data_IF_678487318797
#
_entry.id   IF_678487318797
#
_cell.length_a   1.000
_cell.length_b   1.000
_cell.length_c   1.000
_cell.angle_alpha   90.00
_cell.angle_beta   90.00
_cell.angle_gamma   90.00
#
_symmetry.space_group_name_H-M   'P 1'
#
loop_
_entity.id
_entity.type
_entity.pdbx_description
1 polymer ?
#
# COMPACT_ATOMS: atom_id res chain seq x y z
N UNK A 1 6.80 -18.17 18.85
CA UNK A 1 5.95 -17.21 18.00
C UNK A 1 6.25 -16.13 18.83
N UNK A 2 6.72 -15.02 18.95
CA UNK A 2 6.23 -14.00 19.09
C UNK A 2 4.63 -13.56 19.40
N UNK A 3 3.89 -13.08 20.80
CA UNK A 3 2.73 -12.08 20.39
C UNK A 3 2.85 -10.87 20.87
N UNK A 4 1.72 -10.57 19.58
CA UNK A 4 1.57 -9.29 19.69
C UNK A 4 1.44 -7.92 21.30
N UNK A 5 0.93 -8.93 22.14
CA UNK A 5 0.35 -8.67 23.26
C UNK A 5 2.37 -8.39 24.02
N UNK A 6 3.06 -9.26 23.17
CA UNK A 6 4.60 -8.60 24.19
C UNK A 6 5.05 -7.54 23.84
N UNK A 7 4.23 -6.31 22.90
CA UNK A 7 4.56 -5.07 22.43
C UNK A 7 3.53 -3.90 23.10
N UNK A 8 2.51 -4.87 23.85
CA UNK A 8 1.79 -3.61 24.36
C UNK A 8 2.34 -2.50 24.94
N UNK A 9 3.53 -2.74 25.49
CA UNK A 9 4.06 -1.48 26.35
C UNK A 9 4.53 -0.22 25.79
N UNK A 10 4.68 -0.19 24.25
CA UNK A 10 5.02 0.57 23.63
C UNK A 10 3.58 1.50 22.73
N UNK A 11 2.32 0.91 23.44
CA UNK A 11 1.34 1.61 22.99
C UNK A 11 0.84 2.96 23.36
N UNK A 12 1.52 3.47 24.75
CA UNK A 12 1.45 4.68 25.07
C UNK A 12 2.23 5.53 24.51
N UNK A 13 3.63 5.23 23.85
CA UNK A 13 4.12 6.08 22.80
C UNK A 13 4.00 6.30 21.65
N UNK A 14 2.84 5.24 20.97
CA UNK A 14 2.35 5.07 19.56
C UNK A 14 1.45 6.57 19.71
N UNK A 15 1.12 7.42 18.59
CA UNK A 15 0.33 8.45 18.45
C UNK A 15 -0.59 7.61 17.06
N UNK A 16 -1.92 7.59 18.06
CA UNK A 16 -3.18 6.68 17.09
C UNK A 16 -3.70 7.50 15.95
N UNK A 17 -3.61 8.90 16.45
CA UNK A 17 -4.30 9.87 15.57
C UNK A 17 -4.61 10.00 14.62
N UNK A 18 -5.76 9.03 13.72
CA UNK A 18 -5.77 9.12 11.71
C UNK A 18 -6.79 9.68 11.57
N UNK A 19 -7.75 10.51 12.29
CA UNK A 19 -8.34 11.50 12.13
C UNK A 19 -8.04 12.26 10.39
N UNK A 20 -6.73 13.09 10.29
CA UNK A 20 -6.27 12.98 9.36
C UNK A 20 -6.08 12.78 7.75
N UNK A 21 -5.67 11.18 8.44
CA UNK A 21 -5.69 10.34 7.41
C UNK A 21 -6.98 9.32 7.18
N UNK A 22 -7.99 9.86 7.61
CA UNK A 22 -9.33 9.29 7.53
C UNK A 22 -10.13 10.17 6.72
N UNK A 23 -9.68 11.76 7.20
CA UNK A 23 -10.50 12.71 6.14
C UNK A 23 -9.80 12.40 4.19
N UNK A 24 -8.45 12.23 4.42
CA UNK A 24 -7.84 12.58 3.01
C UNK A 24 -7.90 11.19 2.23
N UNK A 25 -8.69 10.07 2.75
CA UNK A 25 -8.74 9.08 2.71
C UNK A 25 -10.33 8.91 1.87
N UNK A 26 -11.46 9.60 3.00
CA UNK A 26 -12.61 9.67 2.56
C UNK A 26 -12.58 11.28 1.19
N UNK A 27 -12.04 11.96 0.98
CA UNK A 27 -12.08 13.05 0.17
C UNK A 27 -11.81 12.27 -0.73
N UNK A 28 -10.56 11.47 -1.04
CA UNK A 28 -9.91 10.55 -2.64
C UNK A 28 -10.96 10.08 -2.87
N UNK A 29 -11.56 8.79 -1.88
CA UNK A 29 -12.70 7.79 -2.53
C UNK A 29 -14.45 8.56 -2.85
N UNK A 30 -14.39 9.69 -2.64
CA UNK A 30 -15.28 10.45 -2.53
C UNK A 30 -15.05 11.47 -3.90
N UNK A 31 -14.20 11.97 -4.40
CA UNK A 31 -13.69 12.06 -5.27
C UNK A 31 -13.92 11.28 -6.74
N UNK A 32 -12.89 10.32 -6.56
CA UNK A 32 -12.96 9.08 -7.59
C UNK A 32 -13.62 8.23 -7.11
N UNK A 33 -14.72 8.11 -7.37
CA UNK A 33 -15.80 7.41 -7.82
C UNK A 33 -15.42 6.52 -9.02
N UNK A 34 -16.37 4.79 -8.75
CA UNK A 34 -16.45 4.03 -9.86
C UNK A 34 -17.23 5.41 -11.24
N UNK A 35 -17.78 5.79 -11.19
CA UNK A 35 -19.02 6.55 -12.16
C UNK A 35 -17.75 7.49 -12.93
N UNK A 36 -16.71 8.65 -11.80
CA UNK A 36 -16.12 9.78 -12.02
C UNK A 36 -14.68 9.10 -12.97
N UNK A 37 -14.49 8.03 -12.35
CA UNK A 37 -12.95 7.23 -13.37
C UNK A 37 -13.40 6.89 -14.66
N UNK A 38 -14.79 5.97 -14.66
CA UNK A 38 -15.41 5.74 -15.97
C UNK A 38 -15.72 6.84 -16.93
N UNK A 39 -16.29 7.90 -16.88
CA UNK A 39 -16.88 8.87 -17.55
C UNK A 39 -16.36 9.96 -17.18
N UNK A 40 -15.69 10.63 -16.42
CA UNK A 40 -15.45 11.91 -16.54
C UNK A 40 -13.81 12.06 -16.23
N UNK A 41 -13.04 10.96 -15.95
CA UNK A 41 -11.67 11.56 -15.72
C UNK A 41 -11.08 11.10 -17.36
N UNK A 42 -10.39 12.37 -17.11
CA UNK A 42 -9.36 12.34 -18.60
C UNK A 42 -8.05 11.98 -18.12
N UNK A 43 -7.16 12.23 -19.43
CA UNK A 43 -5.08 11.43 -18.70
C UNK A 43 -4.92 12.43 -17.68
N UNK A 44 -5.04 13.78 -17.60
CA UNK A 44 -4.37 14.82 -16.66
C UNK A 44 -5.04 14.20 -15.74
N UNK A 45 -6.05 14.39 -15.42
CA UNK A 45 -6.77 13.56 -14.38
C UNK A 45 -6.37 12.64 -13.76
N UNK A 46 -5.40 11.66 -14.15
CA UNK A 46 -5.12 10.48 -14.32
C UNK A 46 -3.60 10.67 -13.75
N UNK A 47 -2.55 10.82 -14.67
CA UNK A 47 -1.48 10.72 -14.48
C UNK A 47 -0.62 11.39 -13.52
N UNK A 48 0.58 10.68 -13.48
CA UNK A 48 1.65 12.30 -12.36
C UNK A 48 2.59 12.58 -13.77
N UNK A 49 3.32 13.32 -13.32
CA UNK A 49 4.11 14.59 -14.02
C UNK A 49 3.79 15.07 -15.08
N UNK A 50 2.48 15.11 -15.17
CA UNK A 50 2.01 17.07 -15.53
C UNK A 50 2.25 18.28 -14.80
N UNK A 51 2.11 18.09 -13.32
CA UNK A 51 2.38 18.79 -12.57
C UNK A 51 0.80 19.39 -11.94
N UNK A 52 -0.59 18.88 -12.38
CA UNK A 52 -1.37 18.66 -11.88
C UNK A 52 -1.35 17.04 -10.46
N UNK A 53 -1.47 18.32 -9.02
CA UNK A 53 -1.77 17.97 -8.36
C UNK A 53 -2.52 17.29 -7.99
N UNK A 54 -4.07 17.08 -8.31
CA UNK A 54 -5.32 16.91 -8.18
C UNK A 54 -5.26 14.99 -8.75
N UNK A 55 -4.33 14.84 -9.97
CA UNK A 55 -4.85 13.96 -10.60
C UNK A 55 -4.28 12.16 -9.84
N UNK A 56 -5.04 11.35 -9.49
CA UNK A 56 -5.37 9.91 -9.51
C UNK A 56 -4.22 9.54 -8.86
N UNK A 57 -3.30 9.42 -9.88
CA UNK A 57 -1.86 8.70 -9.08
C UNK A 57 -0.91 9.31 -8.66
N UNK A 58 -0.81 11.15 -8.69
CA UNK A 58 -0.65 11.93 -7.75
C UNK A 58 -0.99 11.84 -6.47
N UNK A 59 -1.93 11.74 -6.18
CA UNK A 59 -2.94 12.15 -4.85
C UNK A 59 -2.71 10.96 -4.33
N UNK A 60 -2.55 9.51 -4.49
CA UNK A 60 -2.37 8.39 -4.42
C UNK A 60 -1.31 8.04 -4.00
N UNK A 61 -0.02 8.56 -4.68
CA UNK A 61 1.74 8.90 -4.70
C UNK A 61 1.93 9.81 -3.48
N UNK A 62 1.49 11.28 -3.13
CA UNK A 62 1.66 12.07 -2.74
C UNK A 62 0.80 12.77 -1.89
N UNK A 63 -0.49 12.86 -1.58
CA UNK A 63 -1.37 13.02 -0.39
C UNK A 63 -1.66 11.87 0.34
N UNK A 64 -1.90 11.09 -0.32
CA UNK A 64 -1.99 9.32 0.57
C UNK A 64 -1.08 8.58 1.02
N UNK A 65 0.41 9.14 0.81
CA UNK A 65 1.78 8.26 1.29
C UNK A 65 1.97 8.50 2.22
N UNK A 66 0.81 8.90 3.72
CA UNK A 66 1.04 8.02 5.02
C UNK A 66 0.03 7.36 5.20
N UNK A 67 -0.79 6.97 4.46
CA UNK A 67 -1.72 5.65 4.21
C UNK A 67 -0.93 4.74 3.85
N UNK A 68 0.44 4.52 3.82
CA UNK A 68 1.41 3.88 3.20
C UNK A 68 2.12 4.51 1.57
N UNK A 69 3.18 4.63 1.49
CA UNK A 69 3.69 5.22 0.44
C UNK A 69 3.92 4.02 -0.53
N UNK A 70 3.89 4.44 -1.77
CA UNK A 70 4.27 4.17 -2.84
C UNK A 70 5.17 5.12 -3.99
N UNK A 71 5.96 5.68 -3.20
CA UNK A 71 6.87 7.01 -3.54
C UNK A 71 8.58 5.81 -4.27
N UNK A 72 9.33 5.82 -4.30
CA UNK A 72 10.42 5.75 -4.72
C UNK A 72 10.50 4.37 -5.97
N UNK A 73 9.12 3.89 -6.60
CA UNK A 73 8.65 2.95 -7.39
C UNK A 73 8.93 3.98 -8.79
N UNK A 74 9.32 3.50 -9.86
CA UNK A 74 9.55 3.77 -11.35
C UNK A 74 7.93 4.12 -12.02
N UNK A 75 7.26 5.64 -12.33
CA UNK A 75 5.91 5.58 -12.90
C UNK A 75 4.94 4.54 -13.92
N UNK A 76 6.01 3.91 -14.39
CA UNK A 76 5.61 2.68 -14.84
C UNK A 76 4.89 1.95 -14.24
N UNK A 77 4.29 1.98 -13.05
CA UNK A 77 3.79 0.85 -11.50
C UNK A 77 2.39 1.66 -12.29
N UNK A 78 1.96 2.25 -12.74
CA UNK A 78 0.50 3.28 -12.91
C UNK A 78 -0.25 2.24 -14.22
N UNK A 79 0.75 2.32 -15.32
CA UNK A 79 0.55 1.63 -16.48
C UNK A 79 0.79 2.64 -17.84
N UNK A 80 0.20 3.80 -17.21
CA UNK A 80 0.41 5.45 -18.24
C UNK A 80 0.83 6.65 -17.40
N UNK A 81 1.68 7.03 -17.75
CA UNK A 81 1.90 8.14 -17.20
C UNK A 81 2.82 9.29 -17.96
N UNK A 82 3.22 10.89 -17.13
CA UNK A 82 3.25 11.35 -18.65
C UNK A 82 4.90 11.67 -18.10
N UNK A 83 5.59 11.62 -19.24
CA UNK A 83 7.33 11.77 -19.20
C UNK A 83 7.60 13.06 -19.72
N UNK A 84 8.02 14.01 -18.64
CA UNK A 84 8.55 15.31 -18.83
C UNK A 84 9.89 15.20 -20.05
N UNK A 85 10.56 14.52 -19.61
CA UNK A 85 11.47 14.57 -20.70
C UNK A 85 11.55 14.50 -22.30
N UNK A 86 9.89 13.20 -22.44
CA UNK A 86 9.53 13.04 -23.57
C UNK A 86 8.56 14.01 -24.23
N UNK A 87 8.35 14.91 -23.25
CA UNK A 87 6.74 15.73 -23.28
C UNK A 87 5.70 15.34 -24.04
N UNK A 88 5.40 13.85 -23.82
CA UNK A 88 4.40 12.96 -23.92
C UNK A 88 3.99 12.09 -23.03
N UNK A 89 2.91 11.61 -23.47
CA UNK A 89 2.15 10.07 -22.68
C UNK A 89 2.80 8.79 -23.01
N UNK A 90 3.13 8.24 -21.54
CA UNK A 90 3.78 6.90 -22.19
C UNK A 90 3.42 5.95 -21.73
N UNK A 91 2.69 4.72 -21.87
CA UNK A 91 1.61 3.71 -21.88
C UNK A 91 2.68 2.67 -22.06
N UNK A 92 2.77 1.70 -20.76
CA UNK A 92 4.35 0.97 -20.18
C UNK A 92 3.04 -0.59 -21.42
N UNK A 93 4.44 -1.67 -21.61
CA UNK A 93 3.88 -2.85 -22.87
C UNK A 93 2.60 -3.08 -22.86
N UNK A 94 2.08 -3.59 -21.61
CA UNK A 94 0.81 -4.29 -21.46
C UNK A 94 -0.10 -3.63 -21.29
N UNK A 95 -0.71 -2.15 -21.60
CA UNK A 95 -1.69 -1.54 -21.98
C UNK A 95 -1.56 -0.91 -22.98
N UNK A 96 -0.87 -0.69 -23.93
CA UNK A 96 -0.51 -0.63 -25.32
C UNK A 96 -1.21 -0.81 -26.43
N UNK A 97 -2.42 0.09 -26.68
CA UNK A 97 -3.40 -0.22 -27.86
C UNK A 97 -3.27 0.65 -28.94
N UNK A 98 -3.85 0.92 -30.05
CA UNK A 98 -4.27 1.40 -31.17
C UNK A 98 -3.60 2.78 -30.80
N UNK A 99 -4.10 3.26 -29.71
CA UNK A 99 -3.85 4.61 -29.33
C UNK A 99 -3.90 4.46 -28.07
N UNK A 100 -3.52 6.11 -27.53
CA UNK A 100 -3.62 6.39 -25.92
C UNK A 100 -5.14 6.47 -25.26
N UNK A 101 -6.03 6.97 -25.81
CA UNK A 101 -7.00 6.71 -25.65
C UNK A 101 -7.95 5.80 -25.44
N UNK A 102 -7.75 4.99 -26.10
CA UNK A 102 -8.09 2.98 -26.11
C UNK A 102 -7.43 2.29 -24.94
N UNK A 103 -5.80 2.69 -24.71
CA UNK A 103 -5.25 2.68 -23.54
C UNK A 103 -5.62 2.79 -22.21
N UNK A 104 -5.79 4.18 -22.34
CA UNK A 104 -6.80 4.95 -21.04
C UNK A 104 -8.06 4.33 -20.66
N UNK A 105 -8.63 3.92 -21.97
CA UNK A 105 -10.29 3.77 -21.50
C UNK A 105 -10.10 2.00 -20.96
N UNK A 106 -9.64 1.32 -21.41
CA UNK A 106 -8.86 -0.20 -20.91
C UNK A 106 -8.38 -0.12 -19.68
N UNK A 107 -7.64 0.82 -18.82
CA UNK A 107 -6.78 1.04 -17.94
C UNK A 107 -7.81 1.05 -16.79
N UNK A 108 -8.60 2.07 -17.22
CA UNK A 108 -9.80 2.93 -16.38
C UNK A 108 -10.49 1.80 -15.83
N UNK A 109 -11.43 0.85 -16.80
CA UNK A 109 -11.98 -0.27 -16.74
C UNK A 109 -11.53 -1.24 -15.89
N UNK A 110 -9.85 -1.50 -16.05
CA UNK A 110 -8.81 -2.06 -14.66
C UNK A 110 -8.87 -1.59 -13.86
N UNK A 111 -8.83 -0.31 -12.96
CA UNK A 111 -9.41 0.12 -12.22
C UNK A 111 -10.24 -0.20 -11.40
N UNK A 112 -11.37 0.10 -12.64
CA UNK A 112 -12.74 0.00 -11.61
C UNK A 112 -13.00 -1.76 -11.24
N UNK A 113 -12.38 -2.38 -11.84
CA UNK A 113 -12.20 -3.79 -11.49
C UNK A 113 -12.00 -4.19 -10.38
N UNK A 114 -10.80 -3.48 -10.06
CA UNK A 114 -9.83 -3.92 -8.78
C UNK A 114 -10.91 -2.91 -7.37
N UNK A 115 -11.41 -1.99 -7.59
CA UNK A 115 -12.30 -1.47 -6.92
C UNK A 115 -13.42 -2.42 -6.82
N UNK A 116 -14.52 -3.21 -7.96
CA UNK A 116 -15.31 -3.95 -7.54
C UNK A 116 -14.68 -5.26 -6.95
N UNK A 117 -14.16 -5.57 -7.73
CA UNK A 117 -13.67 -7.07 -6.72
C UNK A 117 -12.86 -6.67 -5.33
N UNK A 118 -12.35 -5.46 -4.82
CA UNK A 118 -11.81 -5.25 -3.66
C UNK A 118 -12.85 -5.70 -2.32
N UNK A 119 -13.90 -5.27 -2.50
CA UNK A 119 -14.97 -5.34 -1.93
C UNK A 119 -15.51 -6.82 -0.94
N UNK A 120 -14.65 -7.58 -2.05
CA UNK A 120 -15.16 -9.00 -1.42
C UNK A 120 -13.36 -9.75 -1.21
N UNK A 121 -12.79 -10.17 -0.30
CA UNK A 121 -11.77 -10.25 -0.26
C UNK A 121 -11.99 -12.01 -0.21
N UNK A 122 -12.21 -12.83 -1.16
CA UNK A 122 -12.85 -13.79 -1.43
C UNK A 122 -11.24 -14.23 -2.51
N UNK A 123 -10.57 -15.89 -2.37
CA UNK A 123 -9.19 -16.45 -3.18
C UNK A 123 -9.90 -15.98 -4.20
N UNK A 124 -10.85 -15.87 -4.78
CA UNK A 124 -11.37 -15.67 -6.54
C UNK A 124 -11.38 -14.32 -7.15
N UNK A 125 -11.83 -13.53 -6.14
CA UNK A 125 -11.53 -12.27 -6.41
C UNK A 125 -9.70 -11.34 -6.23
N UNK A 126 -9.52 -12.19 -5.48
CA UNK A 126 -7.96 -12.00 -5.09
C UNK A 126 -7.58 -11.92 -6.23
N UNK A 127 -7.02 -13.95 -6.74
CA UNK A 127 -6.98 -14.29 -8.08
C UNK A 127 -7.14 -13.49 -9.38
N UNK A 128 -8.20 -12.51 -9.74
CA UNK A 128 -8.28 -11.85 -10.42
C UNK A 128 -7.62 -10.77 -10.52
N UNK A 129 -7.97 -10.01 -9.50
CA UNK A 129 -6.80 -8.78 -9.13
C UNK A 129 -5.47 -9.06 -9.19
N UNK A 130 -4.98 -10.25 -8.84
CA UNK A 130 -3.71 -10.52 -9.06
C UNK A 130 -2.93 -10.84 -10.47
N UNK A 131 -3.92 -11.16 -11.35
CA UNK A 131 -3.53 -11.24 -12.70
C UNK A 131 -3.57 -9.81 -13.61
N UNK A 132 -4.56 -8.92 -12.96
CA UNK A 132 -4.22 -7.32 -13.92
C UNK A 132 -3.37 -6.85 -14.13
N UNK A 133 -2.68 -6.62 -15.18
CA UNK A 133 -1.14 -5.82 -15.79
C UNK A 133 -0.75 -4.94 -15.10
N UNK A 134 -1.64 -4.46 -13.83
CA UNK A 134 -0.76 -3.61 -13.00
C UNK A 134 0.07 -3.83 -11.93
N UNK A 135 0.95 -3.28 -11.61
CA UNK A 135 1.90 -3.20 -10.18
C UNK A 135 1.35 -3.63 -9.21
N UNK A 136 1.56 -4.68 -8.37
CA UNK A 136 1.05 -5.34 -7.21
C UNK A 136 0.70 -4.18 -6.12
N UNK A 137 1.92 -3.17 -6.02
CA UNK A 137 1.70 -1.44 -5.02
C UNK A 137 0.98 -1.00 -5.63
N UNK A 138 0.50 -0.88 -6.71
CA UNK A 138 -0.36 -0.07 -7.00
C UNK A 138 -2.10 -0.39 -6.76
N UNK A 139 -2.58 -1.56 -7.16
CA UNK A 139 -3.67 -2.61 -6.69
C UNK A 139 -3.84 -2.70 -5.46
N UNK A 140 -2.91 -2.86 -4.73
CA UNK A 140 -2.89 -2.98 -2.91
C UNK A 140 -3.13 -1.54 -2.17
N UNK A 141 -2.36 -0.60 -3.02
CA UNK A 141 -2.87 0.79 -2.42
C UNK A 141 -4.32 1.14 -3.19
N UNK A 142 -4.84 1.12 -4.21
CA UNK A 142 -6.17 1.32 -4.39
C UNK A 142 -7.28 0.24 -3.48
N UNK A 143 -6.91 -0.82 -3.05
CA UNK A 143 -7.59 -1.57 -2.29
C UNK A 143 -7.54 -1.53 -1.07
N UNK A 144 -6.51 -0.75 -0.12
CA UNK A 144 -6.91 -0.16 1.35
C UNK A 144 -7.17 0.82 0.88
N UNK A 145 -6.73 2.33 -0.05
CA UNK A 145 -7.81 3.01 -0.06
C UNK A 145 -9.07 2.73 -0.10
N UNK A 146 -9.92 1.96 -0.60
CA UNK A 146 -11.43 1.84 -0.78
C UNK A 146 -11.92 0.83 0.13
N UNK A 147 -11.20 0.07 0.85
CA UNK A 147 -11.48 -1.00 1.61
C UNK A 147 -10.66 -1.12 2.88
N UNK A 148 -10.64 -0.09 3.48
CA UNK A 148 -9.34 0.17 5.09
C UNK A 148 -9.74 -1.40 5.99
N UNK A 149 -11.07 -1.54 6.35
CA UNK A 149 -11.43 -2.32 6.70
C UNK A 149 -10.84 -4.07 6.34
N UNK A 150 -10.83 -4.14 5.19
CA UNK A 150 -10.17 -5.54 4.57
C UNK A 150 -8.62 -5.26 3.84
N UNK A 151 -8.08 -4.69 4.17
CA UNK A 151 -6.68 -4.86 3.62
C UNK A 151 -5.75 -3.70 4.31
N UNK A 152 -4.43 -4.06 4.51
CA UNK A 152 -3.61 -3.10 4.85
C UNK A 152 -3.08 -2.17 4.38
N UNK A 153 -2.67 -1.31 4.91
CA UNK A 153 -1.45 0.35 4.45
C UNK A 153 0.44 -0.44 4.28
N UNK A 154 0.20 -1.53 3.59
CA UNK A 154 1.50 -2.40 3.47
C UNK A 154 1.36 -3.20 1.95
N UNK A 155 2.06 -2.79 1.07
CA UNK A 155 1.70 -3.39 -0.64
C UNK A 155 2.75 -4.38 -1.20
N UNK A 156 3.98 -4.40 -0.06
CA UNK A 156 4.75 -4.93 -0.81
C UNK A 156 4.91 -6.78 0.09
N UNK A 157 5.99 -7.37 -0.75
CA UNK A 157 6.05 -8.39 0.05
C UNK A 157 7.48 -8.29 1.13
N UNK A 158 8.41 -7.69 0.48
CA UNK A 158 9.64 -7.03 1.62
C UNK A 158 9.03 -6.64 3.22
N UNK A 159 8.19 -5.57 3.10
CA UNK A 159 8.20 -5.46 4.44
C UNK A 159 7.15 -6.11 5.54
N UNK A 160 6.25 -6.52 4.07
CA UNK A 160 5.01 -7.72 4.84
C UNK A 160 5.90 -8.98 5.68
N UNK A 161 7.15 -9.61 5.00
CA UNK A 161 7.54 -10.74 4.84
C UNK A 161 8.35 -10.22 6.03
N UNK A 162 8.45 -8.85 6.38
CA UNK A 162 9.68 -8.25 6.91
C UNK A 162 8.95 -8.29 8.87
N UNK A 163 7.35 -7.62 8.28
CA UNK A 163 6.77 -7.76 9.57
C UNK A 163 6.36 -8.89 10.07
N UNK A 164 6.38 -10.08 9.26
CA UNK A 164 5.51 -11.36 9.46
C UNK A 164 6.71 -12.18 10.46
N UNK A 165 8.41 -11.91 9.99
CA UNK A 165 8.82 -12.53 10.49
C UNK A 165 9.43 -12.08 11.96
N UNK A 166 9.11 -11.10 12.73
CA UNK A 166 9.08 -10.42 14.06
C UNK A 166 8.07 -11.57 14.82
N UNK A 167 6.91 -12.08 14.04
CA UNK A 167 5.88 -13.09 14.89
C UNK A 167 6.77 -14.05 14.88
N UNK A 168 6.72 -14.36 13.62
CA UNK A 168 7.02 -16.38 13.14
C UNK A 168 8.31 -16.00 12.43
N UNK A 169 9.39 -16.46 13.46
CA UNK A 169 11.25 -16.46 12.56
C UNK A 169 11.66 -17.67 12.08
N UNK A 170 10.57 -18.76 12.71
CA UNK A 170 10.98 -19.82 11.97
C UNK A 170 10.36 -20.03 11.08
N UNK A 171 9.01 -19.32 10.12
CA UNK A 171 8.10 -19.61 9.34
C UNK A 171 8.83 -18.97 8.00
N UNK A 172 8.55 -19.45 6.71
CA UNK A 172 9.01 -18.98 5.67
C UNK A 172 7.69 -18.49 4.66
N UNK A 173 7.27 -17.03 4.39
CA UNK A 173 6.50 -16.67 3.78
C UNK A 173 6.79 -16.49 2.56
N UNK A 174 8.10 -16.86 1.43
CA UNK A 174 8.58 -16.16 0.22
C UNK A 174 7.50 -16.83 -0.74
N UNK A 175 6.95 -17.71 -0.54
CA UNK A 175 5.77 -18.34 -1.22
C UNK A 175 4.50 -17.32 -1.64
N UNK A 176 4.37 -17.00 -0.23
CA UNK A 176 2.71 -16.32 0.10
C UNK A 176 2.74 -15.22 -1.06
N UNK A 177 1.23 -14.88 -1.39
CA UNK A 177 0.96 -13.59 -1.91
C UNK A 177 0.55 -12.59 -1.08
N UNK A 178 0.55 -11.54 -1.55
CA UNK A 178 0.53 -10.25 -0.75
C UNK A 178 -0.21 -10.22 -0.11
N UNK A 179 -1.99 -10.56 -0.09
CA UNK A 179 -3.01 -10.64 0.56
C UNK A 179 -2.83 -12.19 1.58
N UNK A 180 -2.48 -13.14 1.25
CA UNK A 180 -1.92 -14.07 2.20
C UNK A 180 -1.05 -13.67 3.65
N UNK A 181 -0.30 -12.79 3.44
CA UNK A 181 0.87 -11.72 4.25
C UNK A 181 0.04 -10.56 4.77
N UNK A 182 -0.49 -10.30 4.37
CA UNK A 182 -1.51 -9.06 4.94
C UNK A 182 -2.68 -9.78 6.10
N UNK A 183 -3.42 -10.48 5.33
CA UNK A 183 -4.27 -11.60 6.27
C UNK A 183 -3.69 -12.03 7.62
N UNK A 184 -3.09 -12.83 6.91
CA UNK A 184 -1.95 -13.18 8.48
C UNK A 184 -1.68 -12.11 9.20
N UNK A 185 -1.29 -11.07 9.19
CA UNK A 185 -0.85 -9.64 10.01
C UNK A 185 -2.29 -9.38 10.83
N UNK A 186 -3.36 -9.19 10.08
CA UNK A 186 -4.63 -8.90 10.26
C UNK A 186 -5.33 -9.77 11.76
N UNK A 187 -4.66 -11.31 11.32
CA UNK A 187 -4.96 -12.27 12.31
C UNK A 187 -4.25 -11.62 13.69
N UNK A 188 -2.61 -11.30 13.55
CA UNK A 188 -2.31 -11.24 14.57
C UNK A 188 -2.85 -9.83 15.04
N UNK A 189 -3.56 -9.06 14.47
CA UNK A 189 -4.35 -7.85 14.95
C UNK A 189 -5.79 -8.93 15.83
N UNK A 190 -6.09 -8.74 15.34
CA UNK A 190 -7.66 -9.40 15.97
C UNK A 190 -7.61 -10.38 17.33
N UNK A 191 -6.03 -11.37 16.95
CA UNK A 191 -5.72 -11.88 18.11
C UNK A 191 -5.35 -10.89 20.03
N UNK A 192 -5.26 -9.64 19.40
CA UNK A 192 -4.93 -8.93 20.93
C UNK A 192 -5.89 -8.30 21.20
N UNK A 193 -5.91 -7.94 22.80
CA UNK A 193 -7.33 -7.84 23.38
C UNK A 193 -7.19 -5.89 23.24
N UNK A 194 -6.65 -5.56 23.16
CA UNK A 194 -6.71 -3.74 22.79
C UNK A 194 -6.27 -3.36 21.26
N UNK A 195 -5.34 -3.70 20.74
CA UNK A 195 -5.39 -3.56 19.28
C UNK A 195 -6.48 -4.25 18.03
N UNK A 196 -7.02 -5.07 18.41
CA UNK A 196 -8.20 -5.73 17.68
C UNK A 196 -9.36 -4.96 17.24
N UNK A 197 -9.49 -3.80 17.82
CA UNK A 197 -10.67 -2.73 17.55
C UNK A 197 -10.17 -1.51 16.68
N UNK A 198 -8.27 -1.65 16.53
CA UNK A 198 -8.24 -0.53 15.77
C UNK A 198 -8.54 -1.04 14.09
N UNK A 199 -8.52 0.03 13.31
CA UNK A 199 -8.44 0.06 11.94
C UNK A 199 -7.38 -0.99 11.40
N UNK A 200 -6.95 -0.80 10.27
CA UNK A 200 -6.22 -1.71 9.71
C UNK A 200 -4.77 -0.59 9.19
N UNK A 201 -5.49 0.79 8.91
CA UNK A 201 -4.40 1.84 9.00
C UNK A 201 -3.44 2.11 10.13
N UNK A 202 -4.59 2.10 11.21
CA UNK A 202 -3.60 1.99 12.34
C UNK A 202 -2.59 0.85 13.16
N UNK A 203 -3.17 -0.17 12.55
CA UNK A 203 -2.00 -1.20 12.83
C UNK A 203 -0.83 -1.42 11.84
N UNK A 204 -1.25 -1.06 10.75
CA UNK A 204 0.14 -0.83 9.59
C UNK A 204 0.59 0.07 10.50
N UNK A 205 0.39 1.09 10.49
CA UNK A 205 1.13 2.24 11.13
C UNK A 205 1.80 2.02 12.45
N UNK A 206 1.20 1.07 13.25
CA UNK A 206 2.04 0.82 14.23
C UNK A 206 2.78 -0.21 14.17
N UNK A 207 3.23 -1.36 13.35
CA UNK A 207 4.05 -2.60 12.85
C UNK A 207 5.07 -1.34 12.52
N UNK A 208 4.82 -0.63 11.53
CA UNK A 208 5.69 0.23 11.11
C UNK A 208 6.82 1.14 12.33
N UNK A 209 5.83 1.61 13.32
CA UNK A 209 6.69 2.24 14.10
C UNK A 209 7.20 1.53 15.14
N UNK A 210 6.78 -0.67 15.42
CA UNK A 210 7.49 -1.09 16.20
C UNK A 210 8.68 -1.35 15.73
N UNK A 211 8.74 -1.67 14.35
CA UNK A 211 9.76 -2.48 13.77
C UNK A 211 10.55 -1.14 12.48
N UNK A 212 10.76 -0.66 13.24
CA UNK A 212 11.41 0.84 12.05
C UNK A 212 12.55 0.50 11.22
N UNK A 213 13.31 -0.46 11.41
CA UNK A 213 14.27 -1.48 10.67
C UNK A 213 13.93 -2.01 9.53
N UNK A 214 12.96 -2.25 9.14
CA UNK A 214 11.89 -2.07 7.71
C UNK A 214 12.10 -1.03 6.80
N UNK A 215 12.43 0.25 7.26
CA UNK A 215 12.99 1.22 6.80
C UNK A 215 13.94 1.10 5.82
N UNK A 216 15.02 0.51 6.12
CA UNK A 216 16.53 -0.01 5.69
C UNK A 216 16.42 -0.80 4.47
N UNK A 217 14.90 -1.56 4.54
CA UNK A 217 14.76 -2.80 3.55
C UNK A 217 14.47 -1.85 2.11
N UNK A 218 14.19 -0.62 2.03
CA UNK A 218 13.15 0.18 1.30
C UNK A 218 14.27 1.12 0.60
N UNK A 219 15.62 1.44 1.36
CA UNK A 219 16.88 2.18 1.00
C UNK A 219 17.24 1.75 -0.65
N UNK A 220 16.66 2.71 -1.60
CA UNK A 220 16.99 2.12 -2.99
C UNK A 220 17.98 1.83 -3.88
N UNK A 221 19.47 1.55 -2.76
CA UNK A 221 20.70 1.50 -3.35
C UNK A 221 21.25 -0.22 -3.17
N UNK A 222 20.38 -1.04 -3.06
CA UNK A 222 20.63 -2.40 -4.08
C UNK A 222 19.46 -3.25 -4.38
N UNK A 223 18.61 -3.06 -5.42
CA UNK A 223 17.74 -3.98 -5.64
C UNK A 223 17.89 -5.66 -5.91
N UNK A 224 19.23 -6.12 -5.81
CA UNK A 224 19.83 -7.21 -5.43
C UNK A 224 19.79 -7.50 -4.40
N UNK A 225 19.42 -7.18 -3.08
CA UNK A 225 19.30 -7.86 -2.01
C UNK A 225 18.26 -9.24 -1.75
N UNK A 226 17.81 -9.43 -2.77
CA UNK A 226 16.40 -10.82 -2.74
C UNK A 226 17.21 -11.57 -2.20
N UNK A 227 18.85 -11.75 -2.54
CA UNK A 227 19.09 -13.19 -2.47
C UNK A 227 19.49 -13.63 -1.17
N UNK A 228 19.24 -13.29 -0.49
CA UNK A 228 19.50 -13.92 1.31
C UNK A 228 18.93 -12.58 1.91
N UNK A 229 17.77 -12.09 1.97
CA UNK A 229 17.44 -11.54 3.71
C UNK A 229 17.55 -12.19 4.58
N UNK A 230 18.39 -12.40 5.80
CA UNK A 230 18.66 -12.33 6.75
C UNK A 230 17.80 -11.68 7.82
N UNK A 231 16.16 -11.46 7.85
CA UNK A 231 15.90 -10.77 8.86
C UNK A 231 16.18 -10.71 10.02
N UNK A 232 16.45 -9.49 11.02
CA UNK A 232 16.84 -9.92 12.44
C UNK A 232 15.64 -9.52 13.11
N UNK A 233 15.38 -10.37 14.89
CA UNK A 233 14.30 -10.02 15.50
C UNK A 233 14.72 -8.31 15.90
N UNK A 234 13.79 -7.73 15.86
CA UNK A 234 13.70 -6.33 16.36
C UNK A 234 13.13 -6.83 17.73
N UNK A 235 13.60 -5.77 18.91
CA UNK A 235 12.79 -5.69 20.29
C UNK A 235 12.72 -4.41 19.71
N UNK A 236 11.48 -3.52 19.77
CA UNK A 236 10.98 -1.79 19.99
C UNK A 236 11.73 -1.37 21.38
N UNK A 237 12.21 -0.62 21.38
CA UNK A 237 12.38 0.54 22.30
C UNK A 237 11.71 1.72 22.63
N UNK A 238 11.34 2.16 23.60
CA UNK A 238 10.48 3.33 23.62
C UNK A 238 11.87 4.64 23.95
N UNK A 239 11.85 5.34 23.16
CA UNK A 239 12.32 6.60 22.88
C UNK A 239 12.09 7.57 24.43
N UNK A 240 12.72 7.59 24.94
CA UNK A 240 12.85 8.59 26.25
C UNK A 240 12.51 9.84 25.59
N UNK A 241 11.49 10.68 25.28
CA UNK A 241 11.46 11.98 25.50
C UNK A 241 12.17 12.74 26.59
N UNK A 242 12.93 12.90 26.40
CA UNK A 242 14.12 13.76 27.12
C UNK A 242 12.64 15.05 27.03
N UNK A 243 12.07 14.91 28.26
CA UNK A 243 11.41 16.39 28.55
C UNK A 243 12.19 17.59 28.90
N UNK A 244 12.60 18.24 28.60
CA UNK A 244 13.72 19.20 28.94
C UNK A 244 12.83 19.60 30.27
N UNK A 245 14.01 19.61 31.10
CA UNK A 245 13.41 20.24 32.38
C UNK A 245 14.13 21.73 32.20
#
# INVERSE_FOLDING_TARGET
MRKLAEFDYMLDSFNRDSRNLNRLRHDFVNKYTQSYIKNDMNLDDFVVGKGNKNSFCYQLEFNLAQLGSIRGSNSKKFGIYYSQEEKKYITTKAWARKNINESFSELKNAIIEIIKLGADDSKESIEKIDSIPLSSIFKYKILSVYYPNNYLNIFSKNPLSYFLFQFYPESNFKKSSIYEMQKKLIEIKNSNKIVKNWTNIEYGNYLYYLFKNVKKLNTSDKPNRQKNNNFTLETPKQTKTNKYE
#
